data_IF_752942499171
#
_entry.id   IF_752942499171
#
_cell.length_a   1.000
_cell.length_b   1.000
_cell.length_c   1.000
_cell.angle_alpha   90.00
_cell.angle_beta   90.00
_cell.angle_gamma   90.00
#
_symmetry.space_group_name_H-M   'P 1'
#
loop_
_entity.id
_entity.type
_entity.pdbx_description
1 polymer ?
#
# COMPACT_ATOMS: atom_id res chain seq x y z
N UNK A 1 27.74 -41.47 0.62
CA UNK A 1 26.15 -41.67 -0.62
C UNK A 1 26.17 -42.88 -1.04
N UNK A 2 25.54 -43.81 -1.12
CA UNK A 2 25.66 -44.86 -2.11
C UNK A 2 25.23 -44.11 -3.65
N UNK A 3 26.26 -44.35 -4.72
CA UNK A 3 25.99 -44.08 -5.68
C UNK A 3 24.91 -44.64 -6.83
N UNK A 4 23.90 -44.01 -7.21
CA UNK A 4 23.03 -45.20 -7.99
C UNK A 4 23.72 -45.56 -9.03
N UNK A 5 24.01 -46.93 -9.57
CA UNK A 5 24.80 -46.63 -10.88
C UNK A 5 23.98 -46.43 -12.37
N UNK A 6 24.08 -45.65 -12.97
CA UNK A 6 23.38 -45.61 -14.39
C UNK A 6 22.50 -46.56 -15.29
N UNK A 7 21.46 -46.44 -15.19
CA UNK A 7 20.50 -47.48 -15.72
C UNK A 7 19.03 -46.89 -15.69
N UNK A 8 18.18 -47.94 -16.15
CA UNK A 8 16.93 -47.84 -16.32
C UNK A 8 16.22 -49.33 -14.91
N UNK A 9 15.76 -48.40 -14.39
CA UNK A 9 14.66 -49.24 -12.94
C UNK A 9 12.95 -49.36 -13.04
N UNK A 10 12.25 -50.17 -13.25
CA UNK A 10 10.84 -50.10 -13.13
C UNK A 10 10.75 -50.78 -11.77
N UNK A 11 10.21 -49.53 -10.87
CA UNK A 11 9.51 -50.10 -9.79
C UNK A 11 7.77 -50.23 -9.34
N UNK A 12 7.54 -50.84 -8.96
CA UNK A 12 6.01 -50.69 -8.60
C UNK A 12 5.54 -50.11 -6.89
N UNK A 13 4.70 -48.63 -7.64
CA UNK A 13 4.57 -48.15 -6.08
C UNK A 13 2.80 -47.70 -6.40
N UNK A 14 2.23 -47.61 -5.34
CA UNK A 14 0.60 -47.08 -5.65
C UNK A 14 -0.36 -47.36 -6.70
N UNK A 15 0.25 -49.02 -7.40
CA UNK A 15 -0.70 -49.45 -8.35
C UNK A 15 -0.40 -48.99 -9.65
N UNK A 16 0.77 -48.23 -9.54
CA UNK A 16 1.45 -47.89 -10.97
C UNK A 16 2.92 -48.37 -11.06
N UNK A 17 3.00 -48.72 -12.42
CA UNK A 17 4.46 -48.95 -12.03
C UNK A 17 5.40 -47.67 -12.79
N UNK A 18 6.20 -47.36 -12.11
CA UNK A 18 7.45 -46.15 -11.98
C UNK A 18 8.49 -46.73 -12.63
N UNK A 19 8.87 -46.10 -13.81
CA UNK A 19 10.29 -46.06 -14.68
C UNK A 19 10.90 -44.91 -14.34
N UNK A 20 12.07 -45.97 -13.81
CA UNK A 20 13.23 -44.67 -13.37
C UNK A 20 14.39 -44.93 -14.46
N UNK A 21 14.97 -44.01 -14.73
CA UNK A 21 16.24 -43.71 -15.72
C UNK A 21 17.20 -43.07 -14.66
N UNK A 22 18.08 -43.30 -14.75
CA UNK A 22 19.67 -42.47 -13.46
C UNK A 22 20.57 -42.80 -14.78
N UNK A 23 20.85 -40.95 -14.89
CA UNK A 23 22.14 -40.59 -15.83
C UNK A 23 23.10 -39.59 -14.87
N UNK A 24 24.25 -39.75 -14.86
CA UNK A 24 24.93 -38.91 -14.71
C UNK A 24 24.76 -37.23 -14.78
N UNK A 25 24.49 -36.77 -16.34
CA UNK A 25 23.83 -35.52 -16.95
C UNK A 25 23.04 -35.68 -18.11
N UNK A 26 21.87 -36.87 -17.63
CA UNK A 26 21.20 -36.35 -19.02
C UNK A 26 20.72 -36.97 -20.32
N UNK A 27 22.56 -37.62 -20.37
CA UNK A 27 22.72 -38.25 -21.64
C UNK A 27 22.01 -39.72 -21.68
N UNK A 28 21.54 -39.69 -23.38
CA UNK A 28 21.58 -41.26 -23.41
C UNK A 28 20.17 -41.66 -23.11
N UNK A 29 19.14 -40.91 -22.65
CA UNK A 29 17.89 -41.20 -21.55
C UNK A 29 17.41 -42.24 -22.55
N UNK A 30 16.67 -43.44 -22.08
CA UNK A 30 16.12 -44.22 -22.46
C UNK A 30 14.87 -43.90 -23.19
N UNK A 31 13.55 -43.81 -24.01
CA UNK A 31 12.67 -43.61 -24.37
C UNK A 31 11.28 -43.48 -23.24
N UNK A 32 10.91 -42.57 -22.91
CA UNK A 32 9.32 -43.39 -21.95
C UNK A 32 8.83 -44.08 -22.24
N UNK A 33 7.95 -44.88 -20.91
CA UNK A 33 7.09 -46.09 -21.59
C UNK A 33 5.96 -45.73 -21.08
N UNK A 34 5.16 -46.07 -22.23
CA UNK A 34 3.87 -45.37 -22.37
C UNK A 34 3.02 -46.34 -21.33
N UNK A 35 1.85 -44.94 -20.64
CA UNK A 35 1.12 -46.11 -19.69
C UNK A 35 2.02 -46.38 -18.35
N UNK A 36 3.46 -45.49 -18.05
CA UNK A 36 3.69 -45.90 -16.83
C UNK A 36 4.41 -44.29 -16.56
N UNK A 37 4.61 -44.28 -15.09
CA UNK A 37 5.14 -42.86 -14.35
C UNK A 37 6.41 -43.13 -14.86
N UNK A 38 7.22 -41.99 -15.75
CA UNK A 38 8.78 -42.28 -16.33
C UNK A 38 8.88 -41.00 -15.08
N UNK A 39 10.12 -40.90 -14.50
CA UNK A 39 11.44 -40.37 -13.84
C UNK A 39 12.53 -40.20 -14.03
N UNK A 40 13.29 -38.94 -14.49
CA UNK A 40 14.77 -38.82 -14.87
C UNK A 40 15.15 -38.58 -13.26
N UNK A 41 16.39 -39.26 -13.03
CA UNK A 41 17.56 -38.81 -12.27
C UNK A 41 18.69 -38.39 -12.37
N UNK A 42 19.21 -37.30 -11.94
CA UNK A 42 20.21 -36.65 -12.45
C UNK A 42 21.06 -36.28 -11.68
N UNK A 43 22.32 -37.83 -11.50
CA UNK A 43 23.06 -37.49 -10.30
C UNK A 43 24.38 -37.28 -9.86
N UNK A 44 24.96 -36.78 -10.87
CA UNK A 44 26.15 -35.53 -10.66
C UNK A 44 26.92 -34.76 -11.68
N UNK A 45 27.70 -34.45 -11.69
CA UNK A 45 28.04 -33.28 -12.56
C UNK A 45 27.63 -32.02 -12.80
N UNK A 46 27.96 -31.12 -13.39
CA UNK A 46 27.41 -29.70 -14.02
C UNK A 46 27.25 -29.49 -15.68
N UNK A 47 26.34 -28.53 -15.86
CA UNK A 47 25.96 -29.09 -17.46
C UNK A 47 24.76 -28.84 -17.73
N UNK A 48 23.73 -29.03 -18.66
CA UNK A 48 22.92 -28.93 -19.67
C UNK A 48 22.30 -30.24 -19.67
N UNK A 49 21.02 -30.50 -19.18
CA UNK A 49 20.07 -31.84 -19.71
C UNK A 49 19.08 -31.27 -20.25
N UNK A 50 18.41 -32.04 -21.67
CA UNK A 50 17.39 -31.94 -22.29
C UNK A 50 16.42 -32.54 -22.07
N UNK A 51 15.32 -32.97 -21.50
CA UNK A 51 14.21 -34.11 -21.20
C UNK A 51 13.19 -34.18 -22.13
N UNK A 52 12.98 -34.74 -22.57
CA UNK A 52 12.10 -34.90 -24.02
C UNK A 52 10.84 -35.09 -22.97
N UNK A 53 9.98 -35.35 -23.94
CA UNK A 53 8.55 -35.47 -23.58
C UNK A 53 8.51 -36.80 -23.46
N UNK A 54 7.24 -36.94 -22.11
CA UNK A 54 6.76 -38.04 -21.68
C UNK A 54 7.20 -38.75 -20.48
N UNK A 55 8.65 -37.99 -20.37
CA UNK A 55 8.93 -37.72 -18.71
C UNK A 55 7.97 -36.69 -17.59
N UNK A 56 7.44 -37.39 -16.28
CA UNK A 56 6.71 -36.71 -15.33
C UNK A 56 7.41 -36.39 -14.27
N UNK A 57 8.40 -36.36 -14.22
CA UNK A 57 9.12 -35.73 -13.25
C UNK A 57 10.56 -35.85 -13.28
N UNK A 58 11.44 -35.28 -12.88
CA UNK A 58 12.90 -34.94 -12.76
C UNK A 58 13.53 -34.69 -11.10
N UNK A 59 14.30 -35.28 -10.94
CA UNK A 59 15.06 -35.12 -9.59
C UNK A 59 16.71 -34.77 -9.71
N UNK A 60 16.97 -33.38 -9.63
CA UNK A 60 18.50 -33.05 -9.34
C UNK A 60 18.97 -33.52 -7.84
N UNK A 61 20.25 -34.73 -7.64
CA UNK A 61 20.62 -35.01 -6.79
C UNK A 61 21.77 -34.63 -7.08
N UNK A 62 22.55 -33.76 -8.26
CA UNK A 62 23.89 -33.37 -8.20
C UNK A 62 23.82 -31.82 -7.09
N UNK A 63 25.11 -32.08 -6.38
CA UNK A 63 25.91 -30.81 -5.69
C UNK A 63 25.89 -29.82 -6.39
N UNK A 64 26.62 -30.11 -7.48
CA UNK A 64 26.94 -29.23 -8.58
C UNK A 64 25.40 -28.40 -9.40
N UNK A 65 26.27 -27.46 -9.54
CA UNK A 65 25.30 -26.87 -10.90
C UNK A 65 24.86 -26.90 -12.24
N UNK A 66 23.23 -27.55 -12.22
CA UNK A 66 22.90 -27.87 -13.68
C UNK A 66 22.07 -26.94 -14.45
N UNK A 67 21.60 -26.77 -15.69
CA UNK A 67 20.91 -26.34 -16.55
C UNK A 67 19.80 -27.32 -16.41
N UNK A 68 18.83 -27.41 -16.62
CA UNK A 68 17.50 -28.29 -17.07
C UNK A 68 16.79 -27.40 -18.18
N UNK A 69 16.63 -28.09 -19.32
CA UNK A 69 15.80 -27.69 -20.33
C UNK A 69 14.56 -28.37 -20.28
N UNK A 70 13.21 -28.24 -20.21
CA UNK A 70 12.29 -29.08 -20.71
C UNK A 70 11.04 -28.68 -21.62
N UNK A 71 10.97 -29.23 -22.83
CA UNK A 71 10.53 -28.81 -23.97
C UNK A 71 8.68 -28.76 -23.86
N UNK A 72 8.12 -29.66 -23.35
CA UNK A 72 6.96 -29.78 -23.32
C UNK A 72 6.14 -30.77 -22.35
N UNK A 73 5.68 -30.64 -21.73
CA UNK A 73 4.61 -31.69 -21.05
C UNK A 73 4.73 -31.51 -19.61
N UNK A 74 3.65 -31.67 -18.46
CA UNK A 74 3.32 -31.14 -17.27
C UNK A 74 4.91 -31.88 -16.50
N UNK A 75 5.28 -31.13 -15.82
CA UNK A 75 6.93 -31.88 -14.67
C UNK A 75 6.44 -31.70 -13.90
N UNK A 76 7.25 -32.55 -13.01
CA UNK A 76 7.69 -32.64 -11.43
C UNK A 76 9.03 -32.37 -11.42
N UNK A 77 9.64 -31.75 -10.53
CA UNK A 77 11.29 -31.14 -10.81
C UNK A 77 11.20 -30.61 -9.24
N UNK A 78 12.35 -31.42 -8.70
CA UNK A 78 12.72 -31.25 -7.38
C UNK A 78 14.31 -31.37 -7.53
N UNK A 79 14.85 -30.23 -6.77
CA UNK A 79 16.45 -30.45 -6.51
C UNK A 79 16.60 -30.57 -5.25
N UNK A 80 17.43 -31.52 -4.90
CA UNK A 80 17.75 -31.93 -3.85
C UNK A 80 19.29 -31.08 -3.13
N UNK A 81 20.43 -30.95 -4.06
CA UNK A 81 21.25 -30.02 -4.69
C UNK A 81 21.59 -29.04 -3.82
N UNK A 82 22.30 -28.67 -3.17
CA UNK A 82 23.08 -27.22 -3.05
C UNK A 82 23.64 -26.25 -3.67
N UNK A 83 23.72 -26.72 -4.84
CA UNK A 83 24.44 -25.64 -6.16
C UNK A 83 23.89 -24.89 -6.74
N UNK A 84 24.43 -23.96 -7.18
CA UNK A 84 23.40 -23.11 -8.53
C UNK A 84 22.94 -23.92 -9.33
N UNK A 85 21.39 -24.11 -9.71
CA UNK A 85 21.04 -24.86 -10.51
C UNK A 85 20.27 -23.58 -11.30
N UNK A 86 19.52 -23.82 -12.85
CA UNK A 86 18.94 -23.31 -13.85
C UNK A 86 17.59 -24.43 -14.10
N UNK A 87 16.81 -24.04 -14.36
CA UNK A 87 15.57 -25.14 -14.21
C UNK A 87 14.60 -24.09 -15.53
N UNK A 88 14.52 -24.34 -16.87
CA UNK A 88 13.38 -23.94 -17.65
C UNK A 88 12.35 -25.23 -18.17
N UNK A 89 11.59 -24.61 -17.44
CA UNK A 89 10.32 -25.95 -17.52
C UNK A 89 9.18 -25.84 -18.73
N UNK A 90 9.23 -24.89 -19.76
CA UNK A 90 8.71 -24.73 -21.16
C UNK A 90 7.61 -24.37 -21.40
N UNK A 91 6.25 -25.43 -21.49
CA UNK A 91 5.22 -25.32 -21.92
C UNK A 91 4.53 -26.44 -20.62
N UNK A 92 3.19 -26.11 -19.87
CA UNK A 92 2.61 -27.28 -19.55
C UNK A 92 2.42 -26.82 -18.38
N UNK A 93 1.90 -27.77 -17.31
CA UNK A 93 1.67 -27.33 -15.81
C UNK A 93 2.34 -28.15 -14.99
N UNK A 94 3.13 -27.11 -14.34
CA UNK A 94 5.01 -27.69 -13.49
C UNK A 94 4.50 -27.72 -12.33
N UNK A 95 5.12 -28.43 -11.38
CA UNK A 95 6.04 -28.51 -10.23
C UNK A 95 7.21 -28.32 -10.14
N UNK A 96 7.67 -27.32 -9.35
CA UNK A 96 8.90 -27.37 -9.27
C UNK A 96 9.07 -26.59 -8.06
N UNK A 97 10.44 -27.38 -7.66
CA UNK A 97 11.23 -27.56 -5.87
C UNK A 97 12.35 -27.14 -6.38
N UNK A 98 13.31 -25.51 -5.99
CA UNK A 98 14.59 -25.21 -6.25
C UNK A 98 15.62 -25.74 -5.32
N UNK A 99 15.09 -26.14 -4.23
CA UNK A 99 16.03 -26.45 -2.58
C UNK A 99 16.43 -25.59 -2.17
N UNK A 100 17.93 -26.20 -1.69
CA UNK A 100 18.76 -25.64 -0.81
C UNK A 100 19.38 -24.27 -1.04
N UNK A 101 19.87 -24.52 -2.52
CA UNK A 101 20.95 -23.47 -3.45
C UNK A 101 20.27 -22.31 -3.83
N UNK A 102 21.17 -21.24 -4.17
CA UNK A 102 20.24 -19.99 -5.34
C UNK A 102 20.02 -21.01 -6.74
N UNK A 103 18.58 -20.86 -6.85
CA UNK A 103 18.33 -21.64 -8.06
C UNK A 103 17.40 -20.25 -9.20
N UNK A 104 17.67 -20.28 -10.39
CA UNK A 104 16.98 -19.96 -11.45
C UNK A 104 16.01 -20.60 -12.18
N UNK A 105 14.49 -20.28 -11.82
CA UNK A 105 13.66 -20.98 -12.49
C UNK A 105 12.89 -20.30 -13.56
N UNK A 106 12.76 -20.55 -14.50
CA UNK A 106 11.35 -19.73 -15.68
C UNK A 106 10.57 -21.36 -15.14
N UNK A 107 9.31 -21.12 -15.04
CA UNK A 107 8.01 -21.51 -15.71
C UNK A 107 7.88 -22.05 -16.74
N UNK A 108 7.80 -20.69 -17.80
CA UNK A 108 7.41 -20.94 -19.14
C UNK A 108 5.47 -20.53 -19.59
N UNK A 109 4.79 -21.31 -20.04
CA UNK A 109 3.59 -20.92 -20.23
C UNK A 109 2.67 -22.14 -19.19
N UNK A 110 1.95 -22.26 -19.51
CA UNK A 110 1.18 -23.34 -18.52
C UNK A 110 0.79 -22.63 -16.84
N UNK A 111 -0.51 -23.39 -16.26
CA UNK A 111 0.06 -23.04 -14.84
C UNK A 111 0.97 -23.42 -13.98
N UNK A 112 1.80 -22.84 -13.36
CA UNK A 112 2.73 -23.47 -12.84
C UNK A 112 3.01 -23.59 -11.31
N UNK A 113 3.05 -24.54 -10.74
CA UNK A 113 3.82 -24.70 -9.15
C UNK A 113 5.02 -24.28 -8.72
N UNK A 114 5.45 -23.29 -8.19
CA UNK A 114 6.74 -22.84 -7.95
C UNK A 114 7.42 -22.60 -6.93
N UNK A 115 8.26 -23.46 -6.09
CA UNK A 115 8.77 -23.22 -5.18
C UNK A 115 10.47 -23.29 -4.80
N UNK A 116 11.01 -21.79 -4.87
CA UNK A 116 12.49 -21.70 -4.75
C UNK A 116 12.95 -22.46 -3.58
N UNK A 117 12.98 -22.11 -2.37
CA UNK A 117 13.53 -23.61 -1.42
C UNK A 117 14.39 -22.28 -0.21
N UNK A 118 15.63 -22.91 -0.02
CA UNK A 118 16.59 -21.95 0.60
C UNK A 118 17.50 -21.38 -0.54
N UNK A 119 18.09 -20.25 -0.14
CA UNK A 119 18.98 -19.27 -1.01
C UNK A 119 18.32 -18.16 -1.72
N UNK A 120 19.03 -17.59 -2.15
CA UNK A 120 18.46 -16.53 -3.14
C UNK A 120 18.36 -17.19 -4.35
N UNK A 121 16.90 -16.92 -4.93
CA UNK A 121 16.36 -17.40 -5.78
C UNK A 121 15.88 -16.60 -6.93
N UNK A 122 16.30 -17.01 -8.40
CA UNK A 122 15.90 -15.83 -9.40
C UNK A 122 14.53 -16.77 -9.95
N UNK A 123 13.38 -16.33 -9.64
CA UNK A 123 12.30 -16.93 -10.35
C UNK A 123 11.25 -15.97 -11.27
N UNK A 124 10.99 -16.54 -12.16
CA UNK A 124 9.84 -16.03 -13.42
C UNK A 124 9.12 -17.19 -13.95
N UNK A 125 7.65 -16.31 -13.57
CA UNK A 125 6.63 -17.40 -13.48
C UNK A 125 6.41 -18.02 -15.01
N UNK A 126 5.60 -16.99 -15.65
CA UNK A 126 5.72 -16.97 -17.14
C UNK A 126 4.12 -16.41 -17.99
N UNK A 127 4.00 -17.18 -18.25
CA UNK A 127 2.42 -16.75 -19.21
C UNK A 127 0.65 -17.90 -18.74
N UNK A 128 0.91 -17.73 -17.53
CA UNK A 128 -0.54 -18.30 -17.12
C UNK A 128 -0.94 -17.89 -15.63
N UNK A 129 -1.59 -18.67 -14.81
CA UNK A 129 -1.87 -18.34 -13.70
C UNK A 129 -0.75 -19.28 -12.79
N UNK A 130 0.14 -18.61 -12.17
CA UNK A 130 1.85 -18.85 -11.60
C UNK A 130 0.62 -19.09 -10.15
N UNK A 131 1.67 -20.43 -9.51
CA UNK A 131 1.67 -19.92 -7.61
C UNK A 131 3.02 -19.85 -7.33
N UNK A 132 3.78 -19.17 -7.12
CA UNK A 132 4.72 -18.98 -6.92
C UNK A 132 5.27 -18.49 -5.12
N UNK A 133 6.18 -19.69 -5.00
CA UNK A 133 6.43 -19.74 -3.32
C UNK A 133 8.38 -19.23 -3.48
N UNK A 134 8.90 -17.91 -3.26
CA UNK A 134 10.48 -17.62 -2.86
C UNK A 134 10.87 -18.51 -1.84
N UNK A 135 10.60 -18.28 -1.09
CA UNK A 135 11.33 -19.39 0.55
C UNK A 135 11.82 -18.15 1.54
N UNK A 136 13.16 -18.96 1.40
CA UNK A 136 13.77 -17.99 2.23
C UNK A 136 15.32 -17.94 1.66
N UNK A 137 15.69 -16.42 1.50
CA UNK A 137 16.75 -15.86 0.72
C UNK A 137 16.44 -14.57 0.69
N UNK A 138 16.94 -13.79 -0.36
CA UNK A 138 17.22 -12.89 -0.98
C UNK A 138 16.46 -13.14 -2.44
N UNK A 139 14.91 -13.23 -2.38
CA UNK A 139 14.40 -13.71 -3.57
C UNK A 139 14.22 -12.68 -4.92
N UNK A 140 14.09 -12.71 -5.87
CA UNK A 140 13.89 -11.74 -7.03
C UNK A 140 12.75 -12.74 -7.87
N UNK A 141 11.26 -12.30 -7.41
CA UNK A 141 10.48 -12.81 -8.31
C UNK A 141 9.43 -12.04 -9.41
N UNK A 142 9.34 -12.53 -10.58
CA UNK A 142 8.38 -12.16 -11.53
C UNK A 142 7.28 -12.79 -11.76
N UNK A 143 5.96 -12.53 -11.38
CA UNK A 143 5.09 -12.71 -11.92
C UNK A 143 5.01 -13.36 -13.70
N UNK A 144 4.41 -12.50 -14.15
CA UNK A 144 4.17 -12.26 -15.76
C UNK A 144 3.08 -11.82 -15.94
N UNK A 145 2.46 -12.42 -16.72
CA UNK A 145 0.93 -11.86 -17.53
C UNK A 145 0.04 -12.37 -17.11
N UNK A 146 -0.06 -13.76 -16.25
CA UNK A 146 -1.54 -14.38 -16.07
C UNK A 146 -1.65 -13.71 -14.78
N UNK A 147 -2.76 -14.38 -13.96
CA UNK A 147 -3.21 -14.04 -12.88
C UNK A 147 -2.37 -14.97 -11.43
N UNK A 148 -1.18 -14.08 -10.88
CA UNK A 148 -0.17 -14.93 -10.02
C UNK A 148 -0.76 -14.76 -8.57
N UNK A 149 -0.26 -16.05 -7.99
CA UNK A 149 -0.44 -15.99 -6.37
C UNK A 149 1.22 -15.87 -6.26
N UNK A 150 1.43 -14.55 -5.70
CA UNK A 150 3.45 -14.44 -5.30
C UNK A 150 3.61 -14.39 -3.65
N UNK A 151 4.38 -15.37 -3.03
CA UNK A 151 4.85 -15.55 -1.73
C UNK A 151 6.07 -15.13 -1.97
N UNK A 152 6.53 -14.05 -1.17
CA UNK A 152 7.88 -13.84 -1.16
C UNK A 152 8.56 -14.71 0.27
N UNK A 153 8.22 -14.67 1.26
CA UNK A 153 8.80 -15.71 1.91
C UNK A 153 9.62 -14.59 3.34
N UNK A 154 10.55 -15.46 3.90
CA UNK A 154 11.57 -14.77 4.77
C UNK A 154 12.71 -14.48 3.65
N UNK A 155 13.22 -12.97 3.90
CA UNK A 155 14.31 -12.30 3.47
C UNK A 155 14.14 -10.87 3.03
N UNK A 156 14.94 -10.18 2.00
CA UNK A 156 14.27 -9.36 1.46
C UNK A 156 14.33 -9.42 -0.17
N UNK A 157 13.22 -9.43 -0.22
CA UNK A 157 13.07 -9.92 -1.58
C UNK A 157 12.65 -8.80 -2.54
N UNK A 158 12.45 -8.83 -4.02
CA UNK A 158 12.13 -7.94 -4.81
C UNK A 158 11.17 -9.12 -6.10
N UNK A 159 9.84 -8.03 -5.81
CA UNK A 159 8.84 -9.08 -6.65
C UNK A 159 8.26 -8.00 -7.50
N UNK A 160 7.97 -8.48 -8.72
CA UNK A 160 7.43 -7.79 -9.33
C UNK A 160 6.42 -8.95 -10.01
N UNK A 161 4.30 -8.37 -9.35
CA UNK A 161 3.30 -9.00 -10.47
C UNK A 161 3.38 -8.91 -11.79
N UNK A 162 3.12 -7.95 -12.09
CA UNK A 162 3.45 -8.65 -13.51
C UNK A 162 2.05 -7.45 -14.39
N UNK A 163 1.13 -7.82 -15.23
CA UNK A 163 0.41 -7.72 -16.53
C UNK A 163 -1.12 -7.90 -15.90
N UNK A 164 -1.11 -9.22 -15.12
CA UNK A 164 -2.02 -10.18 -14.90
C UNK A 164 -2.92 -9.06 -13.64
N UNK A 165 -3.87 -9.65 -12.67
CA UNK A 165 -4.46 -9.05 -11.79
C UNK A 165 -3.85 -10.43 -10.33
N UNK A 166 -2.92 -9.75 -9.72
CA UNK A 166 -1.88 -10.49 -8.66
C UNK A 166 -2.06 -10.77 -7.30
N UNK A 167 -1.66 -11.60 -6.43
CA UNK A 167 -2.08 -11.36 -5.08
C UNK A 167 -1.01 -11.71 -4.58
N UNK A 168 -0.26 -10.68 -4.17
CA UNK A 168 0.98 -10.99 -3.28
C UNK A 168 1.45 -10.29 -2.19
N UNK A 169 2.11 -11.87 -1.48
CA UNK A 169 2.59 -11.35 0.13
C UNK A 169 3.79 -11.17 0.25
N UNK A 170 4.89 -10.23 0.40
CA UNK A 170 6.08 -10.57 0.60
C UNK A 170 6.60 -10.92 2.09
N UNK A 171 6.24 -10.93 2.69
CA UNK A 171 6.34 -11.92 3.98
C UNK A 171 7.35 -11.08 5.30
N UNK A 172 8.32 -11.27 5.20
CA UNK A 172 9.14 -10.78 6.38
C UNK A 172 10.45 -10.57 5.65
N UNK A 173 10.94 -9.14 6.16
CA UNK A 173 12.22 -8.86 5.45
C UNK A 173 11.95 -7.08 4.89
N UNK A 174 12.80 -6.55 4.48
CA UNK A 174 12.47 -4.96 3.72
C UNK A 174 12.58 -5.56 2.25
N UNK A 175 11.03 -5.60 1.68
CA UNK A 175 10.89 -5.98 0.62
C UNK A 175 10.85 -5.23 -0.70
N UNK A 176 11.00 -5.39 -1.76
CA UNK A 176 10.48 -4.23 -3.23
C UNK A 176 9.75 -4.71 -3.85
N UNK A 177 8.67 -4.32 -3.94
CA UNK A 177 7.13 -4.84 -4.28
C UNK A 177 6.56 -3.81 -5.39
N UNK A 178 6.33 -4.16 -6.38
CA UNK A 178 5.96 -3.71 -7.46
C UNK A 178 4.23 -4.87 -8.12
N UNK A 179 3.57 -3.86 -7.68
CA UNK A 179 2.40 -4.82 -8.52
C UNK A 179 1.98 -5.13 -10.12
N UNK A 180 2.74 -3.87 -10.84
CA UNK A 180 2.12 -3.70 -12.44
C UNK A 180 1.43 -3.10 -12.43
N UNK A 181 0.59 -4.07 -13.90
CA UNK A 181 -0.46 -3.37 -14.90
C UNK A 181 -1.84 -3.74 -14.50
N UNK A 182 -2.40 -5.26 -13.65
CA UNK A 182 -3.66 -5.49 -13.54
C UNK A 182 -3.86 -5.19 -12.64
N UNK A 183 -5.01 -5.70 -11.89
CA UNK A 183 -5.60 -5.42 -10.58
C UNK A 183 -4.53 -6.39 -9.72
N UNK A 184 -4.10 -5.46 -8.76
CA UNK A 184 -3.16 -6.36 -8.05
C UNK A 184 -3.82 -6.05 -6.40
N UNK A 185 -3.63 -6.86 -5.09
CA UNK A 185 -3.53 -6.99 -3.86
C UNK A 185 -2.04 -7.31 -3.29
N UNK A 186 -1.18 -6.23 -2.78
CA UNK A 186 -0.20 -6.44 -1.80
C UNK A 186 -0.58 -6.42 -0.61
N UNK A 187 0.31 -7.61 0.17
CA UNK A 187 0.31 -7.44 1.65
C UNK A 187 1.82 -7.52 1.40
N UNK A 188 2.14 -6.64 2.38
CA UNK A 188 4.06 -6.42 2.27
C UNK A 188 4.22 -7.07 3.53
N UNK A 189 3.96 -7.27 5.00
CA UNK A 189 4.10 -8.13 5.79
C UNK A 189 4.93 -7.76 7.14
N UNK A 190 6.22 -7.98 7.51
CA UNK A 190 6.37 -7.65 8.54
C UNK A 190 7.60 -6.68 8.48
N UNK A 191 8.24 -5.96 8.19
CA UNK A 191 9.42 -5.18 7.58
C UNK A 191 9.25 -3.63 7.60
N UNK A 192 10.23 -2.95 7.00
CA UNK A 192 10.57 -2.20 6.54
C UNK A 192 10.55 -1.96 4.62
N UNK A 193 9.13 -2.11 4.24
CA UNK A 193 8.85 -2.40 2.99
C UNK A 193 9.10 -0.79 2.17
N UNK A 194 8.95 -1.63 0.77
CA UNK A 194 9.13 -0.51 -0.40
C UNK A 194 7.81 -1.11 -1.15
N UNK A 195 6.72 0.00 -1.63
CA UNK A 195 5.98 -0.78 -2.27
C UNK A 195 5.53 0.30 -3.09
N UNK A 196 5.27 -0.23 -4.73
CA UNK A 196 4.95 0.93 -5.56
C UNK A 196 3.81 -0.67 -6.25
N UNK A 197 1.98 0.50 -6.18
CA UNK A 197 0.91 0.04 -7.15
C UNK A 197 1.22 -0.50 -8.14
N UNK A 198 1.41 0.60 -9.21
CA UNK A 198 1.47 0.17 -10.04
C UNK A 198 0.23 1.09 -11.20
N UNK A 199 -0.17 0.56 -12.29
CA UNK A 199 -1.43 1.39 -13.06
C UNK A 199 -2.94 0.64 -13.47
N UNK A 200 -3.16 -0.28 -12.69
CA UNK A 200 -4.24 -0.85 -12.57
C UNK A 200 -5.08 -0.58 -11.43
N UNK A 201 -5.66 -1.09 -10.93
CA UNK A 201 -6.48 -0.99 -9.67
C UNK A 201 -5.75 -1.75 -8.50
N UNK A 202 -5.64 -1.06 -7.88
CA UNK A 202 -4.43 -1.55 -6.20
C UNK A 202 -5.01 -1.45 -5.05
N UNK A 203 -5.31 -3.16 -3.96
CA UNK A 203 -5.09 -2.33 -3.18
C UNK A 203 -3.69 -2.76 -1.79
N UNK A 204 -3.22 -2.23 -1.61
CA UNK A 204 -2.02 -2.36 -0.63
C UNK A 204 -1.89 -2.38 0.80
N UNK A 205 -1.67 -3.24 1.27
CA UNK A 205 -1.45 -3.70 3.36
C UNK A 205 0.07 -3.64 3.53
N UNK A 206 0.80 -2.41 4.17
CA UNK A 206 2.08 -2.13 4.30
C UNK A 206 2.51 -3.41 5.37
N UNK A 207 1.83 -2.77 6.44
CA UNK A 207 2.07 -4.06 7.45
C UNK A 207 2.84 -3.86 8.80
N UNK A 208 3.35 -4.58 8.88
CA UNK A 208 4.35 -3.66 10.67
C UNK A 208 4.98 -3.79 10.10
N UNK A 209 5.53 -1.96 10.48
CA UNK A 209 7.17 -1.82 10.12
C UNK A 209 7.01 -0.10 9.76
N UNK A 210 8.41 -0.03 8.83
CA UNK A 210 8.49 0.86 8.11
C UNK A 210 7.36 1.31 6.86
N UNK A 211 7.27 1.32 6.27
CA UNK A 211 6.30 1.31 5.04
C UNK A 211 6.60 2.63 4.13
N UNK A 212 7.14 2.62 2.94
CA UNK A 212 7.29 3.03 1.71
C UNK A 212 6.52 3.14 0.37
N UNK A 213 5.54 3.70 0.72
CA UNK A 213 4.19 3.21 -0.50
C UNK A 213 4.12 4.57 -1.78
N UNK A 214 3.92 3.63 -2.96
CA UNK A 214 3.31 4.53 -3.94
C UNK A 214 2.26 4.32 -4.67
N UNK A 215 1.43 4.56 -4.45
CA UNK A 215 -0.29 4.04 -5.09
C UNK A 215 -0.26 3.81 -6.41
N UNK A 216 -0.05 4.65 -7.24
CA UNK A 216 0.32 4.51 -8.75
C UNK A 216 -0.50 5.40 -9.80
N UNK A 217 -1.02 5.17 -10.64
CA UNK A 217 -2.03 5.52 -12.27
C UNK A 217 -3.36 5.52 -11.60
N UNK A 218 -3.72 3.84 -11.16
CA UNK A 218 -4.62 4.04 -11.28
C UNK A 218 -5.48 3.56 -9.86
N UNK A 219 -6.72 3.49 -9.87
CA UNK A 219 -7.69 3.51 -8.17
C UNK A 219 -7.01 3.19 -7.22
N UNK A 220 -6.79 3.81 -6.18
CA UNK A 220 -5.61 2.83 -5.00
C UNK A 220 -6.71 2.74 -3.61
N UNK A 221 -6.15 1.64 -2.90
CA UNK A 221 -6.63 1.73 -1.37
C UNK A 221 -5.40 1.83 -0.81
N UNK A 222 -5.08 1.86 0.41
CA UNK A 222 -3.60 2.11 1.02
C UNK A 222 -3.82 1.69 2.18
N UNK A 223 -3.86 0.98 3.22
CA UNK A 223 -3.11 1.08 4.89
C UNK A 223 -2.16 0.99 4.96
N UNK A 224 -1.44 1.68 5.34
CA UNK A 224 0.02 2.22 5.95
C UNK A 224 0.26 0.82 6.71
N UNK A 225 -0.83 0.71 7.86
CA UNK A 225 -0.78 -0.13 9.42
C UNK A 225 0.04 0.06 10.56
N UNK A 226 1.25 -0.44 10.68
CA UNK A 226 1.53 -0.25 12.34
C UNK A 226 3.47 0.50 11.98
N UNK A 227 3.51 1.67 12.30
CA UNK A 227 4.98 1.95 12.28
C UNK A 227 4.96 3.55 11.88
N UNK A 228 5.75 4.10 10.93
CA UNK A 228 6.18 4.97 10.45
C UNK A 228 6.06 5.52 9.16
N UNK A 229 4.99 5.53 8.34
CA UNK A 229 4.73 5.14 7.04
C UNK A 229 4.96 6.40 5.94
N UNK A 230 5.39 6.45 5.00
CA UNK A 230 5.60 7.02 4.26
C UNK A 230 4.67 6.68 2.90
N UNK A 231 3.75 7.62 2.83
CA UNK A 231 2.48 7.24 1.72
C UNK A 231 2.51 8.39 0.49
N UNK A 232 2.82 7.73 -0.61
CA UNK A 232 1.95 9.02 -1.38
C UNK A 232 1.24 8.52 -2.44
N UNK A 233 -0.28 8.58 -2.93
CA UNK A 233 -1.10 8.32 -3.37
C UNK A 233 -0.79 8.16 -4.78
N UNK A 234 -0.20 9.05 -5.90
CA UNK A 234 -0.07 8.98 -7.31
C UNK A 234 -1.08 9.93 -7.56
N UNK A 235 -1.52 9.49 -8.97
CA UNK A 235 -2.50 10.38 -9.83
C UNK A 235 -3.64 9.89 -10.19
N UNK A 236 -4.07 8.79 -9.82
CA UNK A 236 -5.34 8.23 -9.71
C UNK A 236 -5.91 8.72 -8.46
N UNK A 237 -7.36 8.22 -8.08
CA UNK A 237 -8.23 8.29 -7.51
C UNK A 237 -7.69 7.61 -6.04
N UNK A 238 -7.41 8.13 -5.03
CA UNK A 238 -6.38 7.04 -3.35
C UNK A 238 -7.69 7.31 -1.89
N UNK A 239 -7.93 6.01 -1.41
CA UNK A 239 -7.79 6.09 -0.54
C UNK A 239 -7.06 5.66 0.03
N UNK A 240 -6.39 6.42 1.44
CA UNK A 240 -4.90 6.28 2.67
C UNK A 240 -6.00 6.31 3.64
N UNK A 241 -5.62 5.21 4.22
CA UNK A 241 -5.31 4.62 5.69
C UNK A 241 -4.16 4.48 6.69
N UNK A 242 -3.34 5.88 7.11
CA UNK A 242 -2.45 5.67 7.39
C UNK A 242 -2.21 4.80 9.00
N UNK A 243 -2.83 4.60 9.55
CA UNK A 243 -3.07 3.09 10.55
C UNK A 243 -2.67 4.15 12.17
N UNK A 244 -1.69 3.16 12.61
CA UNK A 244 -0.86 3.36 13.56
C UNK A 244 0.32 4.14 13.61
N UNK A 245 0.84 5.22 13.93
CA UNK A 245 2.24 5.78 13.93
C UNK A 245 2.21 7.08 13.72
N UNK A 246 3.31 7.82 13.28
CA UNK A 246 3.54 9.08 13.24
C UNK A 246 3.58 9.07 11.28
N UNK A 247 2.67 9.25 11.04
CA UNK A 247 2.90 9.11 9.19
C UNK A 247 3.09 10.06 8.33
N UNK A 248 3.44 10.00 7.41
CA UNK A 248 3.61 11.15 5.95
C UNK A 248 2.64 10.44 5.12
N UNK A 249 1.48 11.56 4.83
CA UNK A 249 1.06 10.66 3.52
C UNK A 249 0.47 12.41 2.74
N UNK A 250 1.21 11.86 1.67
CA UNK A 250 0.86 13.03 0.39
C UNK A 250 -0.49 12.21 -0.49
N UNK A 251 -1.27 13.31 -0.76
CA UNK A 251 -2.46 13.02 -1.73
C UNK A 251 -1.74 13.18 -3.33
N UNK A 252 -2.28 13.47 -4.39
CA UNK A 252 -1.93 13.50 -5.88
C UNK A 252 -2.73 14.56 -6.18
N UNK A 253 -2.98 14.29 -7.72
CA UNK A 253 -3.87 15.59 -8.43
C UNK A 253 -5.18 15.06 -8.41
N UNK A 254 -5.36 13.68 -8.12
CA UNK A 254 -6.52 12.77 -7.84
C UNK A 254 -7.74 13.41 -6.83
N UNK A 255 -8.45 13.04 -6.64
CA UNK A 255 -9.59 12.74 -5.87
C UNK A 255 -8.88 11.83 -4.63
N UNK A 256 -8.63 12.52 -2.90
CA UNK A 256 -8.10 11.57 -1.97
C UNK A 256 -9.35 11.63 -0.77
N UNK A 257 -9.15 10.39 -0.04
CA UNK A 257 -9.73 10.44 0.82
C UNK A 257 -8.67 9.54 1.53
N UNK A 258 -8.31 10.88 3.02
CA UNK A 258 -7.22 10.56 3.92
C UNK A 258 -7.85 10.15 5.33
N UNK A 259 -7.57 9.02 6.03
CA UNK A 259 -7.84 8.83 7.67
C UNK A 259 -6.28 8.61 8.26
N UNK A 260 -5.98 9.61 8.54
CA UNK A 260 -4.73 9.54 9.18
C UNK A 260 -4.57 8.63 10.10
N UNK A 261 -5.30 8.32 11.13
CA UNK A 261 -5.28 7.35 12.06
C UNK A 261 -5.16 7.89 13.55
N UNK A 262 -3.92 7.09 14.00
CA UNK A 262 -3.22 7.44 15.25
C UNK A 262 -2.04 8.19 15.28
N UNK A 263 -1.58 9.24 15.81
CA UNK A 263 -0.48 9.70 16.10
C UNK A 263 -0.35 10.67 15.60
N UNK A 264 0.57 11.53 15.50
CA UNK A 264 1.43 12.95 14.68
C UNK A 264 1.61 13.12 13.56
N UNK A 265 0.62 12.89 12.35
CA UNK A 265 1.19 12.67 11.30
C UNK A 265 0.66 14.24 10.73
N UNK A 266 1.76 13.62 9.48
CA UNK A 266 1.36 15.09 8.32
C UNK A 266 1.00 14.70 7.30
N UNK A 267 0.00 15.46 7.07
CA UNK A 267 -0.72 15.00 5.36
C UNK A 267 -0.62 16.72 4.73
N UNK A 268 -0.67 16.43 3.65
CA UNK A 268 -0.77 17.12 2.32
C UNK A 268 -1.82 16.51 1.08
N UNK A 269 -2.75 17.19 0.89
CA UNK A 269 -3.73 16.43 0.42
C UNK A 269 -3.45 16.51 -0.82
N UNK A 270 -3.03 17.75 -1.82
CA UNK A 270 -2.49 17.79 -3.08
C UNK A 270 -3.19 18.97 -3.67
N UNK A 271 -3.96 18.36 -5.00
CA UNK A 271 -4.39 19.44 -5.98
C UNK A 271 -6.60 18.82 -6.07
N UNK A 272 -6.34 17.89 -5.65
CA UNK A 272 -8.59 17.16 -6.08
C UNK A 272 -8.63 17.94 -4.74
N UNK A 273 -10.37 17.59 -5.09
CA UNK A 273 -11.07 17.56 -3.89
C UNK A 273 -10.98 16.64 -2.98
N UNK A 274 -10.57 17.41 -1.78
CA UNK A 274 -9.91 16.31 -0.66
C UNK A 274 -10.68 15.72 0.53
N UNK A 275 -11.20 14.61 0.80
CA UNK A 275 -11.55 14.52 2.21
C UNK A 275 -10.67 13.94 3.49
N UNK A 276 -10.43 15.32 4.15
CA UNK A 276 -9.21 14.48 5.17
C UNK A 276 -9.76 14.51 6.61
N UNK A 277 -9.26 13.53 7.32
CA UNK A 277 -9.56 12.81 8.84
C UNK A 277 -8.16 12.75 9.37
N UNK A 278 -7.68 13.72 10.35
CA UNK A 278 -6.43 14.14 10.74
C UNK A 278 -6.46 12.61 12.26
N UNK A 279 -7.91 12.71 13.13
CA UNK A 279 -8.01 11.14 13.82
C UNK A 279 -7.39 11.69 15.09
N UNK A 280 -6.23 11.13 15.73
CA UNK A 280 -6.43 11.16 17.24
C UNK A 280 -4.84 11.48 17.58
N UNK A 281 -4.56 12.56 17.76
CA UNK A 281 -2.91 12.92 17.71
C UNK A 281 -2.75 14.55 17.53
N UNK A 282 -1.22 15.18 17.19
CA UNK A 282 -1.15 16.01 16.70
C UNK A 282 -1.11 16.36 15.57
N UNK A 283 -1.57 16.51 14.31
CA UNK A 283 -1.42 16.25 13.19
C UNK A 283 -1.56 17.88 12.55
N UNK A 284 -0.49 17.62 11.38
CA UNK A 284 -0.65 19.19 10.61
C UNK A 284 -1.05 18.44 9.45
N UNK A 285 -1.94 19.31 9.12
CA UNK A 285 -2.29 19.16 7.79
C UNK A 285 -2.42 20.44 6.72
N UNK A 286 -1.96 20.09 5.24
CA UNK A 286 -2.25 21.21 4.23
C UNK A 286 -2.84 20.69 3.31
N UNK A 287 -4.41 21.04 3.26
CA UNK A 287 -5.06 20.20 1.93
C UNK A 287 -4.46 20.53 0.69
N UNK A 288 -4.48 21.72 0.10
CA UNK A 288 -4.11 21.87 -0.95
C UNK A 288 -4.66 23.27 -1.56
N UNK A 289 -4.58 22.56 -2.82
CA UNK A 289 -6.20 23.43 -3.77
C UNK A 289 -6.94 22.67 -4.43
N UNK A 290 -7.57 23.27 -4.02
CA UNK A 290 -9.10 22.21 -4.24
C UNK A 290 -10.55 22.54 -3.27
N UNK A 291 -11.38 22.51 -3.46
CA UNK A 291 -12.60 22.70 -2.60
C UNK A 291 -12.61 21.14 -1.24
N UNK A 292 -12.04 21.77 -0.46
CA UNK A 292 -11.52 20.07 0.92
C UNK A 292 -12.37 20.11 1.87
N UNK A 293 -12.28 19.02 2.13
CA UNK A 293 -13.59 18.93 3.13
C UNK A 293 -12.14 18.31 4.79
N UNK A 294 -12.21 18.86 5.53
CA UNK A 294 -10.98 18.49 7.07
C UNK A 294 -11.62 18.71 8.21
N UNK A 295 -12.10 17.24 8.60
CA UNK A 295 -11.58 16.89 10.03
C UNK A 295 -10.69 16.95 10.62
N UNK A 296 -10.04 17.88 11.36
CA UNK A 296 -9.04 18.49 12.01
C UNK A 296 -8.71 16.11 13.35
N UNK A 297 -10.25 16.52 13.86
CA UNK A 297 -9.83 15.14 14.44
C UNK A 297 -9.93 15.57 16.10
N UNK A 298 -9.55 14.80 16.84
CA UNK A 298 -9.68 14.98 18.65
C UNK A 298 -8.53 15.00 19.22
N UNK A 299 -7.75 15.52 18.63
CA UNK A 299 -5.95 15.65 18.91
C UNK A 299 -5.47 17.21 18.80
N UNK A 300 -4.85 17.87 18.89
CA UNK A 300 -4.15 19.19 18.75
C UNK A 300 -3.63 19.04 17.29
N UNK A 301 -4.62 20.29 16.42
CA UNK A 301 -4.22 19.93 15.24
C UNK A 301 -3.08 21.30 14.75
N UNK A 302 -2.93 21.57 13.67
CA UNK A 302 -2.34 22.48 12.47
C UNK A 302 -3.07 22.19 11.58
N UNK A 303 -3.86 23.16 11.15
CA UNK A 303 -4.99 23.15 9.21
C UNK A 303 -4.29 24.26 9.20
N UNK A 304 -4.11 23.64 7.61
CA UNK A 304 -3.72 25.31 6.94
C UNK A 304 -4.76 24.51 5.10
N UNK A 305 -5.88 25.00 5.44
CA UNK A 305 -6.95 25.10 4.05
C UNK A 305 -6.16 25.00 2.79
N UNK A 306 -5.73 26.26 2.45
CA UNK A 306 -5.32 26.81 1.38
C UNK A 306 -5.71 27.18 0.09
N UNK A 307 -6.22 27.13 -0.89
CA UNK A 307 -6.51 27.53 -1.92
C UNK A 307 -7.90 27.23 -2.21
N UNK A 308 -8.88 27.57 -2.39
CA UNK A 308 -10.43 26.58 -3.06
C UNK A 308 -11.09 26.73 -1.98
N UNK A 309 -12.45 26.65 -1.88
CA UNK A 309 -13.44 26.91 -0.95
C UNK A 309 -13.46 25.38 0.15
N UNK A 310 -13.00 25.73 1.30
CA UNK A 310 -12.70 25.02 2.10
C UNK A 310 -13.70 24.49 3.32
N UNK A 311 -14.00 23.63 3.81
CA UNK A 311 -14.70 23.42 5.07
C UNK A 311 -14.05 22.36 5.89
N UNK A 312 -13.72 23.64 6.88
CA UNK A 312 -12.32 22.90 8.08
C UNK A 312 -13.72 22.45 9.27
N UNK A 313 -12.97 21.75 9.98
CA UNK A 313 -13.89 21.31 11.10
C UNK A 313 -13.08 21.02 12.32
N UNK A 314 -12.36 21.53 13.18
CA UNK A 314 -11.43 21.58 14.23
C UNK A 314 -11.71 20.14 15.04
N UNK A 315 -12.39 20.42 15.72
CA UNK A 315 -13.24 18.94 16.30
C UNK A 315 -12.57 18.82 18.05
N UNK A 316 -11.84 18.24 18.36
CA UNK A 316 -11.25 18.62 19.89
C UNK A 316 -10.03 19.14 20.32
N UNK A 317 -9.69 19.48 21.15
CA UNK A 317 -8.61 20.11 21.52
C UNK A 317 -8.35 21.51 21.16
N UNK A 318 -6.78 22.26 21.33
CA UNK A 318 -6.73 23.62 20.81
C UNK A 318 -5.78 23.38 19.69
N UNK A 319 -7.09 23.80 18.61
CA UNK A 319 -6.53 24.18 17.56
C UNK A 319 -5.60 25.12 16.68
N UNK A 320 -5.00 25.15 15.64
CA UNK A 320 -4.53 26.43 15.07
C UNK A 320 -4.96 25.86 13.66
N UNK A 321 -5.58 26.93 13.11
CA UNK A 321 -6.82 26.64 11.91
C UNK A 321 -6.82 27.93 11.18
N UNK A 322 -5.97 27.70 9.65
CA UNK A 322 -6.23 29.01 8.58
C UNK A 322 -6.75 28.39 7.94
N UNK A 323 -7.62 29.42 7.09
CA UNK A 323 -7.99 28.72 5.88
C UNK A 323 -7.71 29.18 4.72
N UNK A 324 -6.99 29.98 4.40
CA UNK A 324 -6.03 30.19 3.25
C UNK A 324 -6.95 31.24 2.47
N UNK A 325 -6.94 31.38 1.23
CA UNK A 325 -7.61 31.91 -0.16
C UNK A 325 -8.97 31.42 -0.69
N UNK A 326 -9.82 31.56 -0.45
CA UNK A 326 -11.14 31.20 -0.96
C UNK A 326 -12.36 31.39 0.10
N UNK A 327 -13.52 31.22 -0.28
CA UNK A 327 -14.29 31.26 0.74
C UNK A 327 -14.38 29.86 1.35
N UNK A 328 -14.13 30.23 2.61
CA UNK A 328 -14.08 29.08 3.83
C UNK A 328 -14.93 28.81 4.53
N UNK A 329 -15.76 27.74 5.13
CA UNK A 329 -15.99 27.68 6.05
C UNK A 329 -15.48 26.81 7.10
N UNK A 330 -15.06 27.27 8.54
CA UNK A 330 -14.15 27.23 9.76
C UNK A 330 -14.98 27.08 10.63
N UNK A 331 -15.02 25.85 11.43
CA UNK A 331 -16.05 25.55 12.65
C UNK A 331 -14.36 24.83 13.31
N UNK A 332 -13.98 25.80 14.76
CA UNK A 332 -13.08 25.80 15.58
C UNK A 332 -13.38 24.58 16.32
N UNK A 333 -14.82 23.67 16.61
CA UNK A 333 -15.06 23.24 17.57
C UNK A 333 -14.78 23.50 19.41
N UNK A 334 -14.62 22.33 19.98
CA UNK A 334 -14.30 22.66 20.73
C UNK A 334 -12.72 22.83 21.53
N UNK A 335 -12.86 23.35 22.56
CA UNK A 335 -10.89 24.03 22.92
C UNK A 335 -11.11 25.54 23.02
N UNK A 336 -9.38 25.99 22.77
CA UNK A 336 -9.04 27.01 22.87
C UNK A 336 -8.58 27.43 21.19
N UNK A 337 -9.36 27.37 20.21
CA UNK A 337 -8.54 27.59 18.75
C UNK A 337 -7.87 29.04 18.60
N UNK A 338 -6.99 28.98 17.90
CA UNK A 338 -6.59 30.21 17.09
C UNK A 338 -6.88 29.73 15.22
N UNK A 339 -7.68 30.55 15.28
CA UNK A 339 -8.65 30.75 13.64
C UNK A 339 -8.12 31.84 13.50
N UNK A 340 -7.11 31.73 11.91
CA UNK A 340 -6.90 32.62 10.79
C UNK A 340 -7.80 32.62 9.44
N UNK A 341 -9.32 33.72 9.46
CA UNK A 341 -9.58 33.89 8.65
C UNK A 341 -9.38 33.90 6.86
N UNK A 342 -8.34 34.23 6.62
CA UNK A 342 -7.68 34.05 5.39
C UNK A 342 -8.34 35.54 4.47
N UNK A 343 -8.42 35.28 3.08
CA UNK A 343 -8.15 36.44 2.07
C UNK A 343 -9.21 35.91 0.92
N UNK A 344 -10.64 35.27 1.82
CA UNK A 344 -11.38 35.14 0.41
C UNK A 344 -12.96 34.82 1.05
N UNK A 345 -13.08 35.34 2.07
CA UNK A 345 -14.39 35.03 2.93
C UNK A 345 -14.86 34.76 3.33
N UNK A 346 -14.48 34.10 4.68
CA UNK A 346 -14.41 33.45 5.92
C UNK A 346 -15.59 33.16 6.29
N UNK A 347 -16.73 31.99 6.50
CA UNK A 347 -17.74 31.80 7.27
C UNK A 347 -17.05 31.26 8.97
N UNK A 348 -17.21 32.11 9.87
CA UNK A 348 -16.74 31.25 11.11
C UNK A 348 -17.80 30.69 11.78
N UNK A 349 -18.05 29.19 11.60
CA UNK A 349 -19.23 28.91 12.34
C UNK A 349 -19.19 28.51 13.53
N UNK A 350 -19.75 28.81 14.39
CA UNK A 350 -20.18 27.71 15.75
C UNK A 350 -20.99 26.79 15.59
N UNK A 351 -21.28 25.42 16.11
CA UNK A 351 -21.64 24.25 15.70
C UNK A 351 -22.63 23.92 17.08
N UNK A 352 -22.04 24.94 18.24
CA UNK A 352 -22.56 24.48 19.52
C UNK A 352 -22.03 23.59 20.16
N UNK A 353 -20.75 23.15 20.14
CA UNK A 353 -19.77 22.61 20.95
C UNK A 353 -18.94 23.66 21.74
N UNK A 354 -18.86 23.59 23.06
CA UNK A 354 -18.35 24.79 23.73
C UNK A 354 -16.77 24.89 23.63
N UNK A 355 -16.46 26.05 23.19
CA UNK A 355 -15.48 26.38 22.60
C UNK A 355 -15.19 27.56 23.10
N UNK A 356 -13.20 28.22 22.64
CA UNK A 356 -12.67 29.53 23.06
C UNK A 356 -12.09 29.69 22.13
N UNK A 357 -12.78 30.66 20.82
CA UNK A 357 -11.88 30.97 19.93
C UNK A 357 -11.41 32.28 20.09
N UNK A 358 -9.98 32.14 18.81
CA UNK A 358 -9.77 33.64 18.51
C UNK A 358 -9.48 33.61 17.13
N UNK A 359 -10.42 34.65 16.90
CA UNK A 359 -10.30 34.62 15.41
C UNK A 359 -9.23 35.79 14.68
N UNK A 360 -8.23 35.90 13.81
CA UNK A 360 -7.17 36.67 13.47
C UNK A 360 -7.75 37.01 12.29
N UNK A 361 -7.53 38.33 11.82
CA UNK A 361 -7.44 38.57 10.23
C UNK A 361 -8.91 38.71 9.66
N UNK A 362 -10.29 38.34 10.43
CA UNK A 362 -11.51 39.09 10.20
C UNK A 362 -11.82 40.52 9.72
N UNK A 363 -12.36 40.33 8.45
CA UNK A 363 -12.49 41.36 8.05
C UNK A 363 -13.58 41.06 6.77
N UNK A 364 -14.80 42.01 7.42
CA UNK A 364 -16.20 42.56 6.48
C UNK A 364 -15.86 42.66 4.89
N UNK A 365 -14.61 43.35 4.87
CA UNK A 365 -14.41 43.77 3.30
C UNK A 365 -14.17 42.40 2.57
N UNK A 366 -13.85 41.48 3.24
CA UNK A 366 -12.85 40.32 2.20
C UNK A 366 -14.31 39.42 2.27
N UNK A 367 -15.31 40.03 2.98
CA UNK A 367 -17.10 39.60 2.98
C UNK A 367 -16.81 37.92 4.35
N UNK A 368 -15.73 38.27 5.50
CA UNK A 368 -15.84 37.47 6.46
C UNK A 368 -16.92 37.67 7.37
N UNK A 369 -17.95 36.49 7.40
CA UNK A 369 -19.07 36.44 8.54
C UNK A 369 -19.07 35.00 9.75
N UNK A 370 -20.03 35.21 10.56
CA UNK A 370 -19.77 34.83 11.50
C UNK A 370 -21.61 33.82 11.49
N UNK A 371 -21.67 32.51 11.82
CA UNK A 371 -23.07 31.80 12.04
C UNK A 371 -22.90 31.09 13.39
N UNK A 372 -23.96 30.75 13.79
CA UNK A 372 -23.69 29.55 15.17
C UNK A 372 -25.31 29.10 15.18
N UNK A 373 -25.42 27.61 15.74
CA UNK A 373 -26.46 26.94 16.06
C UNK A 373 -27.64 27.91 16.56
N UNK A 374 -29.25 28.01 16.21
CA UNK A 374 -30.41 28.73 16.93
C UNK A 374 -30.08 30.15 16.44
N UNK A 375 -29.44 30.73 15.24
CA UNK A 375 -29.21 32.11 15.15
C UNK A 375 -30.50 32.42 14.82
N UNK A 376 -31.13 33.54 15.07
CA UNK A 376 -32.12 34.49 14.58
C UNK A 376 -32.00 35.64 14.75
N UNK A 377 -32.76 36.20 14.54
CA UNK A 377 -32.48 37.96 14.75
C UNK A 377 -32.31 38.65 16.46
N UNK A 378 -33.21 37.99 17.24
CA UNK A 378 -33.08 38.28 18.65
C UNK A 378 -31.95 37.61 19.46
N UNK A 379 -31.44 36.52 18.92
CA UNK A 379 -30.41 35.93 19.80
C UNK A 379 -28.95 36.82 18.86
N UNK A 380 -29.22 37.47 17.68
CA UNK A 380 -28.19 38.01 17.33
C UNK A 380 -27.70 39.38 17.44
N UNK A 381 -29.32 40.02 18.21
CA UNK A 381 -29.46 41.36 18.61
C UNK A 381 -28.94 41.33 20.53
N UNK A 382 -28.95 39.97 21.14
CA UNK A 382 -28.37 39.60 22.38
C UNK A 382 -27.00 39.29 22.42
N UNK A 383 -26.20 38.59 21.33
CA UNK A 383 -24.64 38.75 21.42
C UNK A 383 -23.89 39.97 21.48
N UNK A 384 -24.76 40.39 20.13
CA UNK A 384 -24.38 41.88 19.42
C UNK A 384 -24.59 42.79 21.12
N UNK A 385 -25.69 43.14 21.80
CA UNK A 385 -25.60 43.85 23.01
C UNK A 385 -24.82 43.26 24.28
N UNK A 386 -24.30 42.14 24.23
CA UNK A 386 -23.40 41.36 25.42
C UNK A 386 -21.86 41.39 25.10
N UNK A 387 -21.19 42.18 23.96
CA UNK A 387 -20.59 41.93 23.53
C UNK A 387 -19.71 42.74 24.51
N UNK A 388 -18.21 42.39 24.54
CA UNK A 388 -17.37 42.79 25.45
C UNK A 388 -15.68 43.06 24.46
N UNK A 389 -15.75 44.99 25.15
CA UNK A 389 -14.75 45.29 23.88
C UNK A 389 -13.68 45.39 24.93
N UNK A 390 -12.55 44.72 24.56
CA UNK A 390 -11.07 44.75 25.27
C UNK A 390 -9.78 45.10 24.98
N UNK A 391 -8.96 45.57 25.08
CA UNK A 391 -7.16 45.43 24.50
C UNK A 391 -7.72 45.52 22.96
N UNK A 392 -8.53 46.57 21.97
CA UNK A 392 -8.45 46.49 21.05
C UNK A 392 -9.37 45.46 19.88
N UNK A 393 -10.16 44.28 20.87
CA UNK A 393 -10.96 43.10 20.33
C UNK A 393 -12.02 43.11 20.72
N UNK A 394 -13.00 42.48 20.28
CA UNK A 394 -14.43 42.29 20.78
C UNK A 394 -14.92 40.48 20.57
N UNK A 395 -14.81 40.22 22.31
CA UNK A 395 -15.69 38.66 22.83
C UNK A 395 -16.70 38.86 22.58
N UNK A 396 -17.49 37.86 21.65
CA UNK A 396 -18.62 37.85 22.04
C UNK A 396 -19.20 36.40 22.96
N UNK A 397 -20.37 36.56 23.36
CA UNK A 397 -20.71 35.69 24.23
C UNK A 397 -22.19 34.77 23.74
N UNK A 398 -22.21 33.19 22.96
CA UNK A 398 -22.63 32.74 22.38
C UNK A 398 -23.30 31.79 22.82
N UNK A 399 -24.77 31.27 22.38
CA UNK A 399 -25.65 31.04 23.28
C UNK A 399 -25.29 29.63 23.90
N UNK A 400 -24.43 28.71 23.51
CA UNK A 400 -24.20 27.80 23.91
C UNK A 400 -23.46 28.21 25.18
N UNK A 401 -22.66 29.33 25.48
CA UNK A 401 -21.67 29.82 26.47
C UNK A 401 -20.09 29.42 25.67
N UNK A 402 -20.28 29.44 24.39
CA UNK A 402 -18.59 29.53 23.74
C UNK A 402 -18.42 30.97 23.68
N UNK A 403 -17.26 31.12 23.47
CA UNK A 403 -17.05 32.53 23.54
C UNK A 403 -15.95 32.50 22.20
N UNK A 404 -16.14 33.50 21.35
CA UNK A 404 -15.37 34.14 19.75
C UNK A 404 -14.66 35.42 19.94
N UNK A 405 -13.41 35.51 20.14
CA UNK A 405 -12.64 36.51 20.10
C UNK A 405 -12.02 37.16 18.89
N UNK A 406 -12.81 38.56 18.72
CA UNK A 406 -12.60 38.86 17.21
C UNK A 406 -11.17 40.15 17.05
N UNK A 407 -10.07 39.29 16.96
CA UNK A 407 -8.85 40.47 17.12
C UNK A 407 -8.89 41.33 16.18
N UNK A 408 -8.59 42.51 16.82
CA UNK A 408 -8.64 43.93 15.69
C UNK A 408 -9.91 44.51 15.97
N UNK A 409 -11.01 44.37 16.02
CA UNK A 409 -12.67 44.47 15.51
C UNK A 409 -13.03 45.04 16.64
N UNK A 410 -13.33 46.33 17.09
CA UNK A 410 -13.46 47.18 18.23
C UNK A 410 -15.62 47.61 17.95
N UNK A 411 -15.44 47.25 16.97
CA UNK A 411 -17.14 47.63 17.07
C UNK A 411 -17.98 46.31 16.34
N UNK A 412 -19.17 46.11 16.49
CA UNK A 412 -19.69 44.51 15.84
C UNK A 412 -21.53 45.35 15.73
N UNK A 413 -22.05 44.74 15.02
CA UNK A 413 -23.59 45.05 14.87
C UNK A 413 -23.79 43.57 13.72
N UNK A 414 -25.03 43.49 13.44
CA UNK A 414 -25.85 42.39 13.23
C UNK A 414 -25.13 42.13 11.24
N UNK A 415 -24.50 42.91 10.77
CA UNK A 415 -23.95 42.68 9.74
C UNK A 415 -23.13 41.89 9.58
N UNK A 416 -22.42 41.45 10.44
CA UNK A 416 -20.99 40.25 10.59
C UNK A 416 -22.03 38.94 11.23
N UNK A 417 -23.18 39.31 11.02
CA UNK A 417 -24.15 37.81 11.15
C UNK A 417 -24.74 37.43 9.99
N UNK A 418 -24.46 35.93 9.37
CA UNK A 418 -24.99 35.30 8.32
C UNK A 418 -26.22 34.77 8.30
#
# INVERSE_FOLDING_TARGET
>A
MASVPGGQYTFFANGNNVNVAATPDGSGLPPPVAGQFNLELLTSGSGSASIPPGYQGVAILSPDGKTLDMVAGDYGVHVRGGGPHTIIAGTGNDTIYGGNGPTMIIGGSGDDQIFGGNGPDTIQGGSGRETIYGGNGRDLIIGGSGAELIAGGNGKDTIVGGSGPDTIYAGRGGDLIIGGGGATSIFAGDGPDTIVGGSGPTTIYGGIGHATITGGTGPTTIYGGDGRDFITAGSGPTMIVGGNGKDTMIGGSGQETIFAGHGGDLIVGGSGLDLIFGGDGRDTIFAGSGADTIYAGSGRALVHGGSGPDLIVGGGANDTIMGGSGPDTIDGGSGHNLITAGSGGTLIQDSGVRGQDTVVGFSQAHGDAITFVGQDAATVDHVVATATVSGGSTTLTLPDGSTMTLVGITHIDSTFFH
#
